data_IF_980354493647
#
_entry.id   IF_980354493647
#
_cell.length_a   1.000
_cell.length_b   1.000
_cell.length_c   1.000
_cell.angle_alpha   90.00
_cell.angle_beta   90.00
_cell.angle_gamma   90.00
#
_symmetry.space_group_name_H-M   'P 1'
#
loop_
_entity.id
_entity.type
_entity.pdbx_description
1 polymer ?
#
# COMPACT_ATOMS: atom_id res chain seq x y z
N UNK A 1 35.69 19.78 23.19
CA UNK A 1 35.96 18.44 22.83
C UNK A 1 35.72 18.22 21.62
N UNK A 2 36.69 17.72 20.68
CA UNK A 2 36.32 16.92 19.46
C UNK A 2 35.64 15.50 19.13
N UNK A 3 34.20 15.86 18.75
CA UNK A 3 33.78 14.53 18.17
C UNK A 3 34.02 13.97 17.63
N UNK A 4 35.11 12.44 17.09
CA UNK A 4 35.53 11.83 16.42
C UNK A 4 34.53 10.55 15.95
N UNK A 5 33.88 10.81 15.03
CA UNK A 5 32.66 9.94 14.68
C UNK A 5 33.25 8.45 13.74
N UNK A 6 33.48 7.75 14.59
CA UNK A 6 33.82 5.68 14.02
C UNK A 6 32.55 5.89 13.16
N UNK A 7 33.34 5.91 11.81
CA UNK A 7 32.57 5.14 10.71
C UNK A 7 32.99 3.88 10.16
N UNK A 8 31.92 3.22 10.64
CA UNK A 8 32.37 1.64 10.82
C UNK A 8 31.32 1.26 9.17
N UNK A 9 32.07 1.35 7.92
CA UNK A 9 31.77 0.51 6.87
C UNK A 9 31.48 -0.83 7.14
N UNK A 10 30.11 -1.48 7.39
CA UNK A 10 29.80 -2.73 7.45
C UNK A 10 29.60 -3.12 5.71
N UNK A 11 30.14 -3.91 5.10
CA UNK A 11 30.18 -4.51 4.09
C UNK A 11 29.24 -5.45 3.81
N UNK A 12 27.78 -5.18 3.87
CA UNK A 12 26.70 -6.02 3.57
C UNK A 12 26.77 -6.60 1.73
N UNK A 13 26.82 -7.91 1.78
CA UNK A 13 27.47 -7.66 0.35
C UNK A 13 25.47 -8.97 0.20
N UNK A 14 25.25 -7.17 -1.14
CA UNK A 14 23.72 -7.51 -1.12
C UNK A 14 24.43 -8.57 -2.55
N UNK A 15 23.78 -9.71 -2.60
CA UNK A 15 23.48 -10.34 -3.92
C UNK A 15 21.98 -9.88 -3.96
N UNK A 16 21.34 -8.82 -4.36
CA UNK A 16 20.13 -8.94 -4.85
C UNK A 16 20.19 -8.83 -6.26
N UNK A 17 19.58 -10.35 -6.04
CA UNK A 17 19.13 -10.03 -7.61
C UNK A 17 18.59 -8.89 -7.99
N UNK A 18 18.90 -8.49 -9.19
CA UNK A 18 18.03 -7.18 -9.78
C UNK A 18 16.35 -7.22 -10.35
N UNK A 19 15.44 -7.05 -9.27
CA UNK A 19 14.36 -7.36 -9.64
C UNK A 19 14.15 -7.10 -11.38
N UNK A 20 13.12 -8.06 -11.57
CA UNK A 20 12.57 -7.64 -13.15
C UNK A 20 11.60 -6.37 -13.42
N UNK A 21 12.81 -5.31 -14.39
CA UNK A 21 11.46 -3.96 -14.58
C UNK A 21 10.74 -4.09 -15.71
N UNK A 22 11.66 -5.63 -16.57
CA UNK A 22 10.44 -5.51 -17.96
C UNK A 22 10.50 -6.83 -18.37
N UNK A 23 10.53 -7.27 -19.70
CA UNK A 23 10.70 -8.57 -19.99
C UNK A 23 11.45 -8.50 -21.11
N UNK A 24 12.32 -7.56 -21.40
CA UNK A 24 13.70 -7.65 -22.74
C UNK A 24 14.30 -9.23 -21.96
N UNK A 25 14.71 -9.71 -20.85
CA UNK A 25 15.14 -10.95 -20.34
C UNK A 25 14.52 -11.88 -20.41
N UNK A 26 13.08 -11.61 -20.04
CA UNK A 26 11.95 -12.59 -19.36
C UNK A 26 11.49 -12.85 -20.43
N UNK A 27 11.73 -12.36 -21.90
CA UNK A 27 11.19 -13.03 -23.12
C UNK A 27 12.17 -14.11 -23.64
N UNK A 28 12.90 -14.02 -23.36
CA UNK A 28 14.26 -15.18 -24.04
C UNK A 28 15.15 -16.04 -22.86
N UNK A 29 14.37 -15.50 -21.48
CA UNK A 29 14.91 -16.65 -20.00
C UNK A 29 13.64 -16.92 -19.62
N UNK A 30 14.08 -18.43 -19.10
CA UNK A 30 13.15 -18.78 -17.84
C UNK A 30 13.81 -18.40 -16.68
N UNK A 31 12.21 -17.50 -16.14
CA UNK A 31 12.29 -16.98 -14.93
C UNK A 31 11.85 -17.84 -13.75
N UNK A 32 13.00 -17.92 -12.62
CA UNK A 32 12.40 -18.48 -11.70
C UNK A 32 11.45 -17.97 -10.53
N UNK A 33 10.75 -18.61 -9.21
CA UNK A 33 10.30 -18.08 -8.34
C UNK A 33 10.91 -16.84 -7.62
N UNK A 34 12.24 -16.78 -7.68
CA UNK A 34 13.09 -15.44 -6.78
C UNK A 34 13.19 -14.66 -7.13
N UNK A 35 13.45 -14.72 -8.26
CA UNK A 35 13.60 -13.38 -9.85
C UNK A 35 11.95 -12.66 -9.03
N UNK A 36 11.10 -12.93 -8.59
CA UNK A 36 9.76 -12.51 -9.00
C UNK A 36 9.50 -12.49 -7.14
N UNK A 37 9.81 -12.89 -6.52
CA UNK A 37 9.23 -12.99 -5.30
C UNK A 37 9.04 -12.05 -4.51
N UNK A 38 9.62 -10.92 -4.52
CA UNK A 38 9.29 -9.41 -4.37
C UNK A 38 8.40 -8.68 -5.20
N UNK A 39 8.07 -8.86 -6.48
CA UNK A 39 7.09 -8.54 -7.01
C UNK A 39 5.84 -8.04 -6.41
N UNK A 40 4.89 -6.56 -6.96
CA UNK A 40 3.81 -7.14 -6.68
C UNK A 40 2.79 -7.41 -7.69
N UNK A 41 1.51 -7.85 -7.42
CA UNK A 41 -0.11 -7.72 -8.03
C UNK A 41 0.55 -6.96 -10.01
N UNK A 42 0.85 -5.96 -9.42
CA UNK A 42 0.86 -4.57 -10.41
C UNK A 42 1.79 -5.06 -11.53
N UNK A 43 2.54 -5.07 -10.81
CA UNK A 43 4.46 -5.56 -11.61
C UNK A 43 4.46 -6.71 -12.41
N UNK A 44 3.52 -7.85 -11.58
CA UNK A 44 3.51 -9.36 -12.31
C UNK A 44 3.35 -8.94 -13.73
N UNK A 45 1.62 -7.91 -13.20
CA UNK A 45 0.64 -8.10 -14.32
C UNK A 45 1.02 -7.05 -15.38
N UNK A 46 1.96 -6.37 -15.23
CA UNK A 46 3.08 -5.41 -15.94
C UNK A 46 3.80 -6.30 -16.81
N UNK A 47 4.37 -7.38 -16.59
CA UNK A 47 5.43 -8.17 -17.28
C UNK A 47 4.49 -9.23 -17.89
N UNK A 48 3.56 -9.77 -17.47
CA UNK A 48 2.51 -10.47 -18.38
C UNK A 48 2.07 -9.68 -19.68
N UNK A 49 1.97 -8.80 -19.11
CA UNK A 49 1.41 -7.62 -20.33
C UNK A 49 3.04 -6.96 -21.28
N UNK A 50 4.37 -7.02 -20.67
CA UNK A 50 5.19 -6.42 -21.90
C UNK A 50 4.98 -7.65 -22.56
N UNK A 51 5.40 -9.01 -22.42
CA UNK A 51 5.79 -10.60 -23.21
C UNK A 51 4.38 -10.43 -24.23
N UNK A 52 3.37 -10.09 -23.53
CA UNK A 52 2.27 -9.71 -24.90
C UNK A 52 2.26 -8.89 -25.76
N UNK A 53 2.59 -7.96 -25.07
CA UNK A 53 3.20 -6.39 -26.29
C UNK A 53 4.10 -6.56 -27.28
N UNK A 54 5.41 -7.74 -27.01
CA UNK A 54 6.44 -8.00 -27.42
C UNK A 54 6.30 -8.83 -28.78
N UNK A 55 5.13 -9.47 -28.41
CA UNK A 55 4.12 -10.55 -29.73
C UNK A 55 3.21 -9.76 -30.27
N UNK A 56 3.18 -7.89 -30.34
CA UNK A 56 2.16 -7.26 -30.80
C UNK A 56 0.75 -7.53 -30.47
N UNK A 57 0.34 -7.74 -29.44
CA UNK A 57 -0.74 -7.96 -28.44
C UNK A 57 -1.19 -6.03 -28.05
N UNK A 58 -2.40 -6.02 -29.41
CA UNK A 58 -3.36 -4.66 -29.14
C UNK A 58 -4.11 -4.90 -27.82
N UNK A 59 -3.99 -3.64 -26.78
CA UNK A 59 -4.27 -3.45 -25.68
C UNK A 59 -5.88 -2.64 -26.15
N UNK A 60 -6.70 -2.88 -25.47
CA UNK A 60 -8.09 -2.40 -25.82
C UNK A 60 -8.24 -1.46 -24.44
N UNK A 61 -7.74 -1.75 -23.31
CA UNK A 61 -7.46 -0.46 -22.24
C UNK A 61 -6.60 0.36 -22.68
N UNK A 62 -7.21 1.87 -22.57
CA UNK A 62 -6.47 3.09 -23.13
C UNK A 62 -5.17 3.01 -22.24
N UNK A 63 -5.28 3.27 -20.96
CA UNK A 63 -3.81 3.32 -20.18
C UNK A 63 -2.47 2.69 -20.44
N UNK A 64 -3.01 0.68 -20.69
CA UNK A 64 -1.79 0.20 -21.22
C UNK A 64 -1.60 0.18 -22.39
N UNK A 65 -3.04 0.71 -23.59
CA UNK A 65 -2.35 0.94 -25.07
C UNK A 65 -1.39 1.81 -24.90
N UNK A 66 -1.50 3.22 -24.11
CA UNK A 66 -1.18 4.61 -24.38
C UNK A 66 0.35 4.14 -23.82
N UNK A 67 0.71 3.22 -22.50
CA UNK A 67 1.79 2.91 -22.37
C UNK A 67 2.78 2.52 -23.44
N UNK A 68 2.34 1.03 -24.14
CA UNK A 68 3.09 0.56 -25.05
C UNK A 68 2.95 1.27 -26.60
N UNK A 69 2.47 1.67 -26.43
CA UNK A 69 2.27 2.86 -27.66
C UNK A 69 3.75 3.95 -27.86
N UNK A 70 4.20 4.41 -26.44
CA UNK A 70 5.49 4.85 -26.45
C UNK A 70 6.52 4.01 -26.23
N UNK A 71 6.55 3.01 -26.52
CA UNK A 71 7.53 2.06 -26.53
C UNK A 71 8.18 1.66 -28.36
N UNK A 72 9.21 2.10 -28.84
CA UNK A 72 9.79 2.30 -30.18
C UNK A 72 9.74 0.65 -30.59
N UNK A 73 10.02 -0.40 -29.97
CA UNK A 73 9.83 -1.77 -30.11
C UNK A 73 8.37 -2.54 -30.29
N UNK A 74 7.15 -1.70 -29.46
CA UNK A 74 6.07 -2.01 -29.87
C UNK A 74 5.36 -1.94 -31.44
N UNK A 75 4.74 -3.13 -31.75
CA UNK A 75 4.19 -3.13 -32.77
C UNK A 75 2.81 -3.72 -33.06
N UNK A 76 1.94 -3.16 -32.77
CA UNK A 76 0.59 -4.04 -32.68
C UNK A 76 -0.52 -4.48 -33.74
N UNK A 77 -0.27 -6.01 -33.70
CA UNK A 77 -1.26 -6.19 -35.02
C UNK A 77 -2.21 -6.18 -34.96
N UNK A 78 -3.06 -6.19 -36.30
CA UNK A 78 -4.53 -6.05 -36.50
C UNK A 78 -5.27 -7.07 -35.62
N UNK A 79 -4.95 -8.04 -35.84
CA UNK A 79 -5.69 -9.31 -34.98
C UNK A 79 -4.55 -10.05 -34.09
N UNK A 80 -5.86 -10.14 -33.05
CA UNK A 80 -4.87 -10.46 -31.79
C UNK A 80 -4.64 -12.30 -31.57
N UNK A 81 -5.68 -12.90 -32.62
CA UNK A 81 -5.48 -14.43 -32.32
C UNK A 81 -4.13 -14.92 -33.22
N UNK A 82 -3.18 -13.95 -33.64
CA UNK A 82 -1.97 -14.27 -34.66
C UNK A 82 -0.93 -14.31 -33.55
N UNK A 83 -1.40 -13.61 -32.24
CA UNK A 83 -0.10 -13.20 -31.18
C UNK A 83 -0.37 -14.82 -30.63
N UNK A 84 0.94 -14.89 -30.90
CA UNK A 84 1.85 -16.31 -30.15
C UNK A 84 2.82 -16.36 -29.21
N UNK A 85 2.65 -16.95 -28.29
CA UNK A 85 3.80 -17.05 -26.65
C UNK A 85 4.96 -18.09 -27.35
N UNK A 86 5.97 -18.11 -26.97
CA UNK A 86 7.25 -19.09 -27.29
C UNK A 86 6.75 -19.91 -26.20
N UNK A 87 7.24 -21.45 -26.04
CA UNK A 87 7.34 -22.26 -24.80
C UNK A 87 8.14 -21.37 -23.75
N UNK A 88 8.92 -20.64 -23.47
CA UNK A 88 9.69 -19.78 -22.04
C UNK A 88 9.03 -18.53 -22.13
N UNK A 89 8.58 -17.75 -23.11
CA UNK A 89 7.24 -16.55 -23.24
C UNK A 89 5.88 -17.32 -21.82
N UNK A 90 5.38 -18.51 -22.70
CA UNK A 90 4.47 -19.25 -21.77
C UNK A 90 4.52 -19.83 -20.26
N UNK A 91 5.97 -20.59 -20.14
CA UNK A 91 6.16 -21.00 -19.23
C UNK A 91 6.06 -19.67 -17.95
N UNK A 92 6.77 -18.34 -18.14
CA UNK A 92 7.14 -17.14 -17.74
C UNK A 92 5.30 -16.30 -16.92
N UNK A 93 4.78 -16.77 -18.68
CA UNK A 93 3.47 -15.87 -18.24
C UNK A 93 2.58 -16.83 -17.20
N UNK A 94 2.79 -18.24 -17.22
CA UNK A 94 2.19 -19.24 -16.00
C UNK A 94 2.60 -18.82 -14.72
N UNK A 95 4.02 -18.83 -14.59
CA UNK A 95 4.55 -18.64 -13.51
C UNK A 95 4.03 -16.96 -12.46
N UNK A 96 4.24 -15.95 -13.37
CA UNK A 96 3.60 -14.73 -13.13
C UNK A 96 1.77 -14.40 -12.66
N UNK A 97 0.98 -15.57 -13.72
CA UNK A 97 -0.36 -15.60 -13.29
C UNK A 97 -0.52 -16.46 -11.69
N UNK A 98 -0.04 -17.41 -11.71
CA UNK A 98 0.33 -18.13 -10.61
C UNK A 98 0.49 -17.53 -9.44
N UNK A 99 1.75 -16.63 -8.94
CA UNK A 99 2.64 -15.98 -8.09
C UNK A 99 1.22 -14.46 -7.86
N UNK A 100 0.54 -14.09 -9.05
CA UNK A 100 -0.51 -12.89 -8.82
C UNK A 100 -1.37 -13.90 -8.31
N UNK A 101 -2.33 -14.90 -8.53
CA UNK A 101 -3.23 -15.42 -8.05
C UNK A 101 -2.95 -15.62 -6.69
N UNK A 102 -1.98 -16.16 -6.11
CA UNK A 102 -1.47 -16.25 -4.68
C UNK A 102 -1.21 -14.61 -3.74
N UNK A 103 -0.88 -14.05 -4.71
CA UNK A 103 -0.55 -12.29 -3.59
C UNK A 103 -1.93 -11.97 -3.79
N UNK A 104 -3.06 -11.86 -4.58
CA UNK A 104 -4.75 -11.61 -4.89
C UNK A 104 -5.63 -12.82 -3.75
N UNK A 105 -4.86 -13.63 -3.43
CA UNK A 105 -5.42 -14.79 -2.68
C UNK A 105 -5.09 -14.14 -0.70
N UNK A 106 -3.91 -13.69 -1.08
CA UNK A 106 -3.28 -13.41 0.85
C UNK A 106 -3.90 -12.39 1.11
N UNK A 107 -3.80 -11.06 0.07
CA UNK A 107 -4.27 -9.44 0.19
C UNK A 107 -6.00 -9.66 0.76
N UNK A 108 -6.76 -10.45 -0.36
CA UNK A 108 -8.10 -10.77 0.07
C UNK A 108 -8.24 -11.48 1.85
N UNK A 109 -7.57 -12.28 2.15
CA UNK A 109 -7.35 -12.39 3.32
C UNK A 109 -7.00 -11.11 4.93
N UNK A 110 -6.48 -10.57 3.99
CA UNK A 110 -5.88 -9.65 5.16
C UNK A 110 -6.83 -8.60 4.72
N UNK A 111 -7.51 -8.31 3.72
CA UNK A 111 -8.95 -7.28 3.96
C UNK A 111 -9.75 -8.08 5.27
N UNK A 112 -10.25 -9.56 4.82
CA UNK A 112 -11.25 -9.77 5.58
C UNK A 112 -10.53 -10.08 7.18
N UNK A 113 -9.34 -10.19 7.86
CA UNK A 113 -8.61 -9.96 8.76
C UNK A 113 -9.14 -8.64 9.42
N UNK A 114 -8.83 -7.27 8.61
CA UNK A 114 -9.23 -6.16 8.64
C UNK A 114 -10.31 -5.38 9.59
N UNK A 115 -11.25 -6.30 8.18
CA UNK A 115 -13.02 -6.07 8.92
C UNK A 115 -13.39 -7.06 9.81
N UNK A 116 -12.43 -8.18 10.31
CA UNK A 116 -13.08 -8.48 11.35
C UNK A 116 -12.46 -7.79 12.69
N UNK A 117 -11.36 -7.10 12.80
CA UNK A 117 -10.73 -6.70 13.34
C UNK A 117 -11.64 -5.72 14.06
N UNK A 118 -11.81 -5.00 12.62
CA UNK A 118 -12.98 -3.85 12.90
C UNK A 118 -14.19 -3.85 13.66
N UNK A 119 -15.54 -5.21 13.18
CA UNK A 119 -15.97 -5.75 13.63
C UNK A 119 -15.89 -6.22 15.35
N UNK A 120 -14.62 -6.87 15.49
CA UNK A 120 -14.38 -6.68 16.97
C UNK A 120 -14.54 -6.15 17.98
N UNK A 121 -13.11 -5.20 17.50
CA UNK A 121 -13.36 -3.95 18.25
C UNK A 121 -14.25 -3.22 18.99
N UNK A 122 -15.56 -2.82 17.31
CA UNK A 122 -16.50 -1.96 17.66
C UNK A 122 -17.60 -2.80 18.93
N UNK A 123 -17.48 -4.08 18.44
CA UNK A 123 -17.98 -4.96 19.63
C UNK A 123 -17.68 -5.12 21.31
N UNK A 124 -16.38 -4.47 21.46
CA UNK A 124 -15.70 -4.11 22.66
C UNK A 124 -14.84 -5.42 22.52
N UNK A 125 -14.44 -6.65 21.93
CA UNK A 125 -13.57 -7.40 22.13
C UNK A 125 -11.97 -6.59 20.91
N UNK A 126 -11.53 -5.85 21.67
CA UNK A 126 -10.43 -5.24 20.87
C UNK A 126 -9.43 -6.52 20.93
N UNK A 127 -8.53 -6.87 20.03
CA UNK A 127 -7.44 -8.07 20.06
C UNK A 127 -6.47 -6.71 20.83
N UNK A 128 -6.11 -5.58 20.62
CA UNK A 128 -5.13 -4.94 21.49
C UNK A 128 -5.36 -4.74 23.21
N UNK A 129 -4.38 -4.89 23.77
CA UNK A 129 -3.50 -4.89 25.19
C UNK A 129 -4.66 -3.73 25.96
N UNK A 130 -5.06 -3.95 26.86
CA UNK A 130 -5.46 -3.09 27.54
C UNK A 130 -4.53 -2.11 28.03
N UNK A 131 -4.39 -0.56 28.18
CA UNK A 131 -3.91 0.19 28.35
C UNK A 131 -3.09 0.86 27.13
N UNK A 132 -2.98 0.51 26.00
CA UNK A 132 -2.27 0.67 24.19
C UNK A 132 -3.14 1.52 24.11
N UNK A 133 -4.33 2.59 24.20
CA UNK A 133 -5.01 3.75 23.86
C UNK A 133 -6.45 3.06 23.40
N UNK A 134 -6.60 2.01 23.79
CA UNK A 134 -7.45 0.83 23.23
C UNK A 134 -8.98 1.96 22.62
N UNK A 135 -9.47 3.02 23.53
CA UNK A 135 -10.61 3.52 23.74
C UNK A 135 -10.42 4.60 21.90
N UNK A 136 -9.23 5.31 21.91
CA UNK A 136 -8.78 5.80 20.46
C UNK A 136 -8.30 4.97 19.10
N UNK A 137 -8.10 3.88 19.64
CA UNK A 137 -7.79 2.77 18.67
C UNK A 137 -9.83 2.34 18.13
N UNK A 138 -10.99 2.32 18.93
CA UNK A 138 -11.86 1.80 18.58
C UNK A 138 -12.93 3.02 17.81
N UNK A 139 -12.34 4.34 17.81
CA UNK A 139 -13.05 5.65 17.46
C UNK A 139 -12.34 5.69 15.88
N UNK A 140 -11.11 5.40 15.94
CA UNK A 140 -9.69 5.63 15.26
C UNK A 140 -10.84 4.05 13.62
N UNK A 141 -10.54 3.02 14.52
CA UNK A 141 -11.14 2.41 13.38
C UNK A 141 -12.63 1.95 12.65
N UNK A 142 -13.48 2.97 13.61
CA UNK A 142 -14.47 2.97 13.04
C UNK A 142 -15.02 3.90 11.78
N UNK A 143 -13.79 4.84 12.10
CA UNK A 143 -14.12 6.25 10.37
C UNK A 143 -13.22 5.41 8.82
N UNK A 144 -12.43 4.31 9.10
CA UNK A 144 -11.59 3.56 8.18
C UNK A 144 -12.51 2.62 7.83
N UNK A 145 -12.76 3.46 6.10
CA UNK A 145 -13.35 2.14 5.45
C UNK A 145 -12.10 1.14 4.74
N UNK A 146 -12.68 -0.12 5.12
CA UNK A 146 -11.89 -1.33 4.36
C UNK A 146 -12.06 -1.67 3.18
N UNK A 147 -13.18 -1.35 2.92
CA UNK A 147 -13.46 -1.83 1.03
C UNK A 147 -12.81 -0.88 0.10
N UNK A 148 -13.19 0.47 1.13
CA UNK A 148 -11.96 1.70 0.04
C UNK A 148 -10.80 1.80 0.17
N UNK A 149 -9.61 0.57 0.58
CA UNK A 149 -8.47 0.49 0.43
C UNK A 149 -8.11 0.25 -0.45
N UNK A 150 -7.29 0.84 -1.35
CA UNK A 150 -6.47 1.40 -2.46
C UNK A 150 -5.20 1.06 -2.51
N UNK A 151 -4.38 0.06 -3.41
CA UNK A 151 -3.67 -0.06 -3.63
C UNK A 151 -2.55 0.20 -5.08
N UNK A 152 -1.09 0.42 -4.40
CA UNK A 152 0.08 0.97 -5.92
C UNK A 152 1.11 -0.58 -5.27
N UNK A 153 1.46 -1.66 -6.00
CA UNK A 153 2.29 -1.99 -5.60
C UNK A 153 1.44 -3.13 -4.52
N UNK A 154 2.46 -2.97 -3.75
CA UNK A 154 2.37 -3.75 -2.27
C UNK A 154 1.88 -2.68 -1.37
N UNK A 155 1.86 -1.27 -1.11
CA UNK A 155 1.34 -0.76 -0.42
C UNK A 155 0.17 -0.52 -0.81
N UNK A 156 -1.03 -0.70 0.70
CA UNK A 156 -2.49 -0.01 0.61
C UNK A 156 -2.64 0.96 1.64
N UNK A 157 -3.56 1.79 0.86
CA UNK A 157 -3.92 3.15 1.75
C UNK A 157 -5.31 3.65 1.87
N UNK A 158 -6.09 3.93 2.62
CA UNK A 158 -6.93 4.31 2.92
C UNK A 158 -6.96 5.76 4.12
N UNK A 159 -7.65 6.83 3.63
CA UNK A 159 -7.72 8.20 4.57
C UNK A 159 -8.80 9.00 4.48
N UNK A 160 -9.45 9.30 5.69
CA UNK A 160 -10.73 10.23 5.85
C UNK A 160 -10.15 11.28 6.94
N UNK A 161 -10.40 13.04 6.03
CA UNK A 161 -10.79 13.91 7.08
C UNK A 161 -11.96 14.40 7.32
N UNK A 162 -12.19 14.51 8.56
CA UNK A 162 -13.19 15.53 9.61
C UNK A 162 -12.79 16.72 9.97
N UNK A 163 -13.52 17.10 9.33
CA UNK A 163 -13.14 18.66 9.53
C UNK A 163 -15.35 19.38 10.04
N UNK A 164 -15.38 19.60 11.29
CA UNK A 164 -16.87 19.97 12.37
C UNK A 164 -16.22 21.48 12.81
N UNK A 165 -15.58 22.17 11.89
CA UNK A 165 -15.68 23.32 12.36
C UNK A 165 -15.14 23.97 13.56
N UNK A 166 -14.65 22.87 14.97
CA UNK A 166 -13.82 23.25 16.02
C UNK A 166 -12.62 22.88 15.73
N UNK A 167 -12.39 21.40 14.66
CA UNK A 167 -10.69 21.26 14.67
C UNK A 167 -11.15 20.35 13.41
N UNK A 168 -9.77 20.00 12.59
CA UNK A 168 -9.42 18.71 11.87
C UNK A 168 -8.78 18.05 12.51
N UNK A 169 -9.55 16.42 11.77
CA UNK A 169 -8.89 15.54 12.14
C UNK A 169 -8.70 14.52 10.84
N UNK A 170 -7.80 13.56 10.90
CA UNK A 170 -7.54 13.14 10.32
C UNK A 170 -6.86 11.34 10.50
N UNK A 171 -7.91 10.17 9.89
CA UNK A 171 -7.93 8.52 9.95
C UNK A 171 -7.24 8.31 8.94
N UNK A 172 -6.51 7.27 9.09
CA UNK A 172 -5.99 6.68 8.13
C UNK A 172 -5.53 4.91 8.74
N UNK A 173 -5.34 4.32 7.58
CA UNK A 173 -4.86 3.00 7.70
C UNK A 173 -3.57 3.05 6.36
N UNK A 174 -2.38 2.49 6.64
CA UNK A 174 -1.47 2.05 5.57
C UNK A 174 -1.07 0.75 5.57
N UNK A 175 -0.99 0.13 4.85
CA UNK A 175 -0.39 -0.95 4.74
C UNK A 175 1.33 -1.14 3.98
N UNK A 176 2.45 -2.08 4.44
CA UNK A 176 3.19 -2.12 3.12
C UNK A 176 4.00 -3.24 3.28
N UNK A 177 3.68 -3.56 2.56
CA UNK A 177 3.72 -5.33 2.67
C UNK A 177 3.30 -6.21 3.37
N UNK A 178 4.00 -6.50 4.94
CA UNK A 178 3.27 -7.30 5.83
C UNK A 178 2.60 -6.24 7.20
N UNK A 179 3.27 -5.09 7.07
CA UNK A 179 3.30 -4.10 7.85
C UNK A 179 1.95 -3.33 7.59
N UNK A 180 1.14 -3.24 8.65
CA UNK A 180 -0.39 -2.53 8.49
C UNK A 180 -0.46 -1.68 10.29
N UNK A 181 -0.80 -0.14 9.28
CA UNK A 181 -0.96 0.91 10.83
C UNK A 181 -2.07 1.31 10.49
N UNK A 182 -2.73 1.75 11.60
CA UNK A 182 -3.73 2.42 11.93
C UNK A 182 -3.57 3.50 12.67
N UNK A 183 -3.99 4.86 12.65
CA UNK A 183 -3.65 5.79 13.12
C UNK A 183 -4.82 7.07 12.95
N UNK A 184 -4.34 7.57 13.48
CA UNK A 184 -4.97 9.38 14.04
C UNK A 184 -4.36 10.65 14.09
N UNK A 185 -4.17 11.65 13.65
CA UNK A 185 -3.84 12.63 13.90
C UNK A 185 -4.78 13.85 13.81
N UNK A 186 -4.58 14.65 14.60
CA UNK A 186 -5.45 16.32 14.89
C UNK A 186 -4.66 17.11 13.75
N UNK A 187 -5.27 17.53 12.71
CA UNK A 187 -4.40 18.72 11.79
C UNK A 187 -4.82 20.08 12.19
N UNK A 188 -5.14 20.16 13.15
CA UNK A 188 -5.52 21.60 13.83
C UNK A 188 -6.39 22.12 13.67
N UNK A 189 -6.78 23.58 13.33
CA UNK A 189 -8.27 24.02 13.25
C UNK A 189 -8.82 23.51 11.70
N UNK A 190 -9.68 23.89 12.10
CA UNK A 190 -11.09 24.08 10.65
C UNK A 190 -10.38 24.80 9.69
N UNK A 191 -10.07 23.71 8.64
CA UNK A 191 -10.04 24.36 7.31
C UNK A 191 -10.94 25.86 6.96
N UNK A 192 -12.05 25.19 7.53
CA UNK A 192 -13.80 26.11 7.18
C UNK A 192 -13.92 27.50 7.27
N UNK A 193 -13.38 27.52 8.47
CA UNK A 193 -13.18 28.90 9.32
C UNK A 193 -12.18 29.57 8.90
N UNK A 194 -12.49 30.91 8.35
CA UNK A 194 -11.91 32.00 7.82
C UNK A 194 -11.08 32.68 9.06
N UNK A 195 -9.80 32.97 8.88
CA UNK A 195 -9.13 33.58 10.01
C UNK A 195 -9.32 34.76 10.98
N UNK A 196 -10.20 35.37 9.89
CA UNK A 196 -10.56 36.71 10.09
C UNK A 196 -12.28 36.38 10.76
N UNK A 197 -12.81 35.41 11.31
CA UNK A 197 -14.22 35.52 11.53
C UNK A 197 -13.94 35.80 12.87
N UNK A 198 -14.92 37.34 13.45
CA UNK A 198 -15.16 37.95 14.64
C UNK A 198 -15.60 36.66 15.67
N UNK A 199 -16.63 35.99 15.19
CA UNK A 199 -17.44 35.22 15.44
C UNK A 199 -16.62 34.07 16.58
N UNK A 200 -15.40 33.33 16.06
CA UNK A 200 -14.56 32.42 16.06
C UNK A 200 -13.94 32.61 17.76
N UNK A 201 -13.30 34.01 17.77
CA UNK A 201 -12.99 34.74 18.36
C UNK A 201 -13.21 35.22 19.79
N UNK A 202 -14.84 34.99 19.61
CA UNK A 202 -15.46 35.52 20.98
C UNK A 202 -15.89 34.30 21.42
N UNK A 203 -16.35 32.76 20.89
CA UNK A 203 -16.97 31.51 21.32
C UNK A 203 -15.59 30.61 21.13
N UNK A 204 -14.76 30.60 20.87
CA UNK A 204 -13.48 29.32 20.51
C UNK A 204 -12.64 30.16 21.40
N UNK A 205 -12.69 29.84 22.85
CA UNK A 205 -11.33 30.32 23.47
C UNK A 205 -10.41 29.17 24.03
N UNK A 206 -10.35 28.36 23.29
CA UNK A 206 -9.60 27.44 23.61
C UNK A 206 -8.44 27.35 22.51
N UNK A 207 -7.31 27.39 23.15
CA UNK A 207 -5.80 27.79 22.71
C UNK A 207 -5.39 26.05 22.15
N UNK A 208 -5.81 25.99 20.70
CA UNK A 208 -5.84 24.30 20.47
C UNK A 208 -3.98 24.74 19.84
N UNK A 209 -3.10 24.40 21.11
CA UNK A 209 -1.96 23.86 21.04
C UNK A 209 -1.94 22.42 20.10
N UNK A 210 -1.34 22.62 18.57
CA UNK A 210 -1.61 22.02 17.65
C UNK A 210 -0.40 20.54 18.30
N UNK A 211 -0.92 19.60 18.20
CA UNK A 211 -0.60 18.34 18.86
C UNK A 211 -0.33 17.91 17.72
N UNK A 212 1.49 18.01 17.02
CA UNK A 212 1.91 17.66 15.69
C UNK A 212 2.14 16.25 16.22
N UNK A 213 1.58 15.32 16.76
CA UNK A 213 1.97 13.97 17.11
C UNK A 213 0.45 12.94 16.52
N UNK A 214 0.82 11.82 15.89
CA UNK A 214 0.26 10.72 15.47
C UNK A 214 -0.42 9.43 16.09
N UNK A 215 -0.92 9.01 17.11
CA UNK A 215 -1.40 8.18 18.00
C UNK A 215 -1.59 7.05 16.57
N UNK A 216 -1.08 5.83 17.17
CA UNK A 216 -0.76 4.61 15.87
C UNK A 216 -0.95 3.57 16.56
N UNK A 217 -1.16 2.56 15.74
CA UNK A 217 -1.39 1.29 15.82
C UNK A 217 -0.75 0.45 14.85
N UNK A 218 -0.21 -0.74 15.07
CA UNK A 218 0.70 -1.78 14.51
C UNK A 218 0.55 -2.71 14.72
N UNK A 219 0.27 -3.49 13.49
CA UNK A 219 0.18 -4.94 13.37
C UNK A 219 1.02 -5.31 12.17
N UNK A 220 1.08 -6.89 12.36
CA UNK A 220 2.15 -7.48 11.20
C UNK A 220 1.29 -8.45 11.34
N UNK A 221 0.69 -8.73 9.44
CA UNK A 221 0.21 -9.68 8.57
C UNK A 221 1.26 -11.04 9.18
N UNK A 222 1.02 -12.19 9.42
CA UNK A 222 1.84 -12.99 8.85
C UNK A 222 1.13 -14.17 9.28
N UNK A 223 1.40 -15.59 8.71
CA UNK A 223 0.66 -17.03 8.82
C UNK A 223 -0.99 -16.33 8.51
N UNK A 224 -1.81 -15.22 7.58
CA UNK A 224 -3.20 -15.22 7.83
C UNK A 224 -3.76 -14.90 8.55
N UNK A 225 -2.75 -14.25 9.66
CA UNK A 225 -3.67 -13.79 11.20
C UNK A 225 -2.46 -12.16 11.20
N UNK A 226 -3.46 -11.56 11.20
CA UNK A 226 -3.06 -10.05 11.92
C UNK A 226 -2.63 -10.05 13.59
N UNK A 227 -1.38 -9.61 13.86
CA UNK A 227 -1.02 -9.65 14.70
C UNK A 227 -0.78 -8.24 15.45
N UNK A 228 -1.34 -7.88 16.44
CA UNK A 228 -0.78 -6.71 17.24
C UNK A 228 0.59 -6.75 17.28
N UNK A 229 1.57 -5.55 17.11
CA UNK A 229 2.82 -5.23 17.50
C UNK A 229 3.27 -4.42 18.61
N UNK A 230 2.58 -2.58 18.52
CA UNK A 230 2.77 -1.77 19.24
C UNK A 230 1.95 -0.75 19.30
N UNK A 231 1.80 0.04 20.08
CA UNK A 231 0.81 1.24 19.75
C UNK A 231 1.89 2.66 20.45
N UNK A 232 1.43 3.98 19.93
CA UNK A 232 2.45 4.97 20.37
C UNK A 232 2.13 6.21 19.99
N UNK A 233 2.29 7.20 20.00
CA UNK A 233 2.12 8.44 19.54
C UNK A 233 3.84 8.70 19.36
N UNK A 234 3.59 9.71 17.95
CA UNK A 234 4.59 9.99 17.58
C UNK A 234 4.49 11.80 16.43
N UNK A 235 5.71 12.34 17.02
CA UNK A 235 5.95 13.78 16.81
C UNK A 235 7.01 14.25 15.72
#
# INVERSE_FOLDING_TARGET
MKHLYFLMIVLFSLNATAQLKDCATCATQVIDEEQISKLSIDELRFLTNDLYARKGYKFKDYEISNYFNEKPWYKPVSDNSKVKLNAVEEQNVKLFQERTAILKADRGKLIEALRSLKAATLKGNSPIPKGSSNEYFSKTIAKIDIDDIHWIKNQGYYSVEVDNFKGSNKYYISIDGSEVEIGWFEDGHSKKVQDDDKIKGVYDTEVFEVIESATYWRFKWRNQKLVFIESGVAG
#
